data_IF_886871686211
#
_entry.id   IF_886871686211
#
_cell.length_a   1.000
_cell.length_b   1.000
_cell.length_c   1.000
_cell.angle_alpha   90.00
_cell.angle_beta   90.00
_cell.angle_gamma   90.00
#
_symmetry.space_group_name_H-M   'P 1'
#
loop_
_entity.id
_entity.type
_entity.pdbx_description
1 polymer ?
#
# COMPACT_ATOMS: atom_id res chain seq x y z
N UNK A 1 13.60 18.73 -20.81
CA UNK A 1 12.22 19.13 -19.99
C UNK A 1 12.07 18.38 -18.94
N UNK A 2 11.81 19.35 -17.85
CA UNK A 2 11.71 18.54 -16.29
C UNK A 2 10.55 19.33 -15.46
N UNK A 3 9.90 18.93 -14.54
CA UNK A 3 8.92 19.54 -13.54
C UNK A 3 9.31 20.55 -12.70
N UNK A 4 9.05 22.02 -12.58
CA UNK A 4 9.06 22.73 -11.33
C UNK A 4 8.38 22.26 -10.67
N UNK A 5 8.90 21.62 -9.24
CA UNK A 5 7.94 20.82 -8.25
C UNK A 5 7.04 22.13 -7.41
N UNK A 6 7.18 23.66 -7.60
CA UNK A 6 6.72 24.53 -7.30
C UNK A 6 5.32 25.01 -7.42
N UNK A 7 5.35 24.90 -9.46
CA UNK A 7 4.42 25.29 -10.18
C UNK A 7 3.55 23.97 -10.80
N UNK A 8 4.32 23.11 -10.40
CA UNK A 8 3.79 21.36 -11.37
C UNK A 8 3.91 21.39 -13.11
N UNK A 9 4.78 22.71 -13.45
CA UNK A 9 4.45 23.03 -14.78
C UNK A 9 5.77 22.47 -15.34
N UNK A 10 5.85 21.49 -16.77
CA UNK A 10 6.97 21.25 -17.47
C UNK A 10 7.55 23.01 -17.82
N UNK A 11 9.00 22.40 -17.85
CA UNK A 11 9.81 23.35 -18.13
C UNK A 11 10.86 23.11 -18.54
N UNK A 12 11.98 23.97 -19.84
CA UNK A 12 12.93 23.22 -20.48
C UNK A 12 13.98 23.55 -19.91
N UNK A 13 15.14 22.48 -20.14
CA UNK A 13 16.56 22.36 -19.73
C UNK A 13 17.19 23.71 -19.24
N UNK A 14 17.52 23.43 -17.93
CA UNK A 14 17.74 25.26 -17.90
C UNK A 14 19.07 25.76 -18.33
N UNK A 15 20.01 24.55 -18.95
CA UNK A 15 20.91 25.21 -19.65
C UNK A 15 21.23 24.98 -20.92
N UNK A 16 19.20 24.95 -21.31
CA UNK A 16 19.21 24.99 -23.01
C UNK A 16 19.92 24.03 -23.97
N UNK A 17 20.79 23.09 -23.20
CA UNK A 17 22.05 22.48 -24.42
C UNK A 17 21.83 20.94 -23.96
N UNK A 18 20.78 20.42 -22.94
CA UNK A 18 21.19 18.83 -22.75
C UNK A 18 19.49 18.52 -24.05
N UNK A 19 19.44 17.54 -24.34
CA UNK A 19 18.84 16.61 -24.81
C UNK A 19 18.26 14.77 -24.63
N UNK A 20 17.57 14.55 -25.39
CA UNK A 20 17.31 12.88 -24.92
C UNK A 20 18.57 12.33 -24.75
N UNK A 21 18.71 10.92 -23.68
CA UNK A 21 19.34 10.33 -23.13
C UNK A 21 19.37 9.31 -23.43
N UNK A 22 20.17 8.24 -23.78
CA UNK A 22 20.31 6.86 -24.45
C UNK A 22 20.06 5.76 -23.40
N UNK A 23 20.71 6.05 -21.85
CA UNK A 23 21.28 5.60 -21.28
C UNK A 23 20.62 5.74 -19.67
N UNK A 24 19.91 4.84 -18.87
CA UNK A 24 19.02 5.10 -17.63
C UNK A 24 20.05 5.62 -16.71
N UNK A 25 21.50 5.78 -16.60
CA UNK A 25 22.72 6.58 -15.71
C UNK A 25 22.59 7.54 -16.04
N UNK A 26 22.31 7.96 -17.42
CA UNK A 26 22.27 9.44 -18.17
C UNK A 26 21.19 10.25 -17.42
N UNK A 27 20.34 9.92 -17.32
CA UNK A 27 18.58 10.38 -16.56
C UNK A 27 18.98 10.69 -15.43
N UNK A 28 19.68 9.38 -14.69
CA UNK A 28 19.86 9.68 -13.29
C UNK A 28 20.51 10.90 -13.06
N UNK A 29 21.47 10.97 -13.51
CA UNK A 29 22.64 12.26 -13.35
C UNK A 29 21.78 13.60 -13.90
N UNK A 30 20.76 13.78 -15.15
CA UNK A 30 20.05 14.80 -14.85
C UNK A 30 19.21 15.44 -13.88
N UNK A 31 18.64 13.58 -13.14
CA UNK A 31 17.80 14.38 -12.49
C UNK A 31 18.42 15.00 -11.29
N UNK A 32 19.53 14.52 -10.60
CA UNK A 32 20.70 15.11 -10.07
C UNK A 32 20.58 16.07 -9.99
N UNK A 33 21.16 16.24 -11.56
CA UNK A 33 21.85 18.11 -11.66
C UNK A 33 20.43 19.07 -11.77
N UNK A 34 19.12 18.37 -12.31
CA UNK A 34 18.01 19.32 -12.14
C UNK A 34 17.57 19.77 -10.83
N UNK A 35 17.43 18.62 -10.08
CA UNK A 35 16.99 19.18 -8.51
C UNK A 35 17.87 18.68 -7.22
N UNK A 36 19.30 19.64 -7.09
CA UNK A 36 20.57 19.98 -6.43
C UNK A 36 20.44 19.31 -5.02
N UNK A 37 19.02 19.88 -4.86
CA UNK A 37 18.31 20.24 -3.09
C UNK A 37 17.34 18.59 -3.16
N UNK A 38 17.78 17.55 -4.02
CA UNK A 38 17.15 16.60 -3.31
C UNK A 38 17.78 15.67 -3.70
N UNK A 39 17.87 14.24 -2.76
CA UNK A 39 18.55 13.00 -2.67
C UNK A 39 18.27 12.12 -3.64
N UNK A 40 18.27 12.49 -5.06
CA UNK A 40 17.58 11.89 -6.31
C UNK A 40 19.28 10.18 -5.80
N UNK A 41 17.96 9.06 -5.56
CA UNK A 41 19.05 7.76 -5.64
C UNK A 41 18.36 6.93 -6.80
N UNK A 42 17.32 7.22 -7.78
CA UNK A 42 17.44 6.24 -8.56
C UNK A 42 16.33 7.22 -9.43
N UNK A 43 15.59 6.10 -10.47
CA UNK A 43 14.41 6.75 -12.03
C UNK A 43 13.72 5.57 -12.19
N UNK A 44 12.62 5.65 -12.57
CA UNK A 44 11.73 4.85 -13.19
C UNK A 44 10.46 5.48 -13.48
N UNK A 45 10.57 4.78 -15.29
CA UNK A 45 9.41 5.14 -15.85
C UNK A 45 7.98 5.33 -15.19
N UNK A 46 7.23 5.94 -16.04
CA UNK A 46 6.12 6.62 -15.42
C UNK A 46 5.19 5.69 -15.95
N UNK A 47 4.01 4.78 -15.05
CA UNK A 47 2.90 4.66 -15.98
C UNK A 47 2.04 4.57 -17.29
N UNK A 48 2.51 5.60 -16.88
CA UNK A 48 1.31 6.55 -18.28
C UNK A 48 1.99 7.81 -18.71
N UNK A 49 1.43 7.68 -20.24
CA UNK A 49 2.30 8.79 -20.70
C UNK A 49 1.67 10.35 -20.82
N UNK A 50 1.95 11.10 -20.84
CA UNK A 50 1.81 12.78 -20.84
C UNK A 50 2.09 13.46 -22.43
N UNK A 51 1.08 14.58 -22.12
CA UNK A 51 0.96 15.32 -23.30
C UNK A 51 1.78 16.55 -22.81
N UNK A 52 3.03 16.77 -23.44
CA UNK A 52 4.42 18.12 -22.59
C UNK A 52 4.14 19.24 -24.58
N UNK A 53 3.74 20.83 -24.03
CA UNK A 53 3.83 21.16 -25.54
C UNK A 53 5.17 22.12 -25.23
N UNK A 54 5.07 23.11 -26.25
CA UNK A 54 6.58 24.08 -25.97
C UNK A 54 7.80 23.53 -25.88
N UNK A 55 8.40 22.66 -26.37
CA UNK A 55 9.25 21.92 -26.46
C UNK A 55 11.00 22.81 -27.70
N UNK A 56 11.77 22.84 -26.83
CA UNK A 56 13.10 23.92 -26.89
C UNK A 56 14.27 23.05 -28.24
N UNK A 57 14.51 23.60 -28.95
CA UNK A 57 15.88 23.40 -29.14
C UNK A 57 16.83 23.33 -28.92
N UNK A 58 18.04 22.64 -28.98
CA UNK A 58 19.45 22.73 -28.51
C UNK A 58 19.46 24.35 -28.68
N UNK A 59 20.39 25.30 -27.60
CA UNK A 59 21.12 26.68 -27.71
C UNK A 59 19.24 27.95 -28.38
N UNK A 60 18.46 27.50 -28.57
CA UNK A 60 17.31 28.19 -28.74
C UNK A 60 16.23 28.42 -27.91
N UNK A 61 16.20 30.15 -27.59
CA UNK A 61 15.11 30.69 -26.06
C UNK A 61 13.64 30.18 -26.72
N UNK A 62 13.46 30.66 -28.32
CA UNK A 62 12.14 30.16 -28.89
C UNK A 62 11.69 28.84 -28.82
N UNK A 63 10.96 28.68 -28.26
CA UNK A 63 10.39 26.74 -28.11
C UNK A 63 9.13 27.19 -29.23
N UNK A 64 9.02 25.75 -29.88
CA UNK A 64 8.32 25.63 -30.37
C UNK A 64 6.84 24.89 -29.84
N UNK A 65 5.83 25.40 -30.47
CA UNK A 65 4.32 25.33 -29.56
C UNK A 65 4.06 23.54 -30.34
N UNK A 66 4.34 22.75 -30.26
CA UNK A 66 4.41 21.08 -30.68
C UNK A 66 3.88 20.18 -29.37
N UNK A 67 2.49 19.82 -29.44
CA UNK A 67 2.98 18.48 -28.47
C UNK A 67 3.32 17.95 -29.25
N UNK A 68 4.26 16.86 -28.04
CA UNK A 68 4.32 15.62 -27.94
C UNK A 68 4.22 14.55 -26.83
N UNK A 69 3.84 13.31 -27.30
CA UNK A 69 3.13 12.54 -26.37
C UNK A 69 4.25 11.40 -25.33
N UNK A 70 4.96 11.81 -24.53
CA UNK A 70 6.27 11.42 -23.58
C UNK A 70 5.94 10.14 -22.69
N UNK A 71 6.60 9.38 -22.15
CA UNK A 71 6.34 8.35 -20.99
C UNK A 71 7.57 9.25 -20.47
N UNK A 72 7.57 10.15 -18.88
CA UNK A 72 8.22 10.88 -18.49
C UNK A 72 9.33 9.37 -17.36
N UNK A 73 10.36 10.09 -16.93
CA UNK A 73 10.82 8.86 -15.93
C UNK A 73 10.55 10.49 -14.66
N UNK A 74 10.14 9.46 -13.68
CA UNK A 74 10.12 9.84 -11.83
C UNK A 74 11.52 9.84 -11.41
N UNK A 75 11.72 10.72 -10.68
CA UNK A 75 13.38 10.86 -10.40
C UNK A 75 13.14 10.54 -8.71
N UNK A 76 13.47 9.38 -8.40
CA UNK A 76 13.43 8.78 -6.92
C UNK A 76 14.45 9.19 -5.96
N UNK A 77 13.51 10.16 -4.52
CA UNK A 77 14.01 10.58 -3.28
C UNK A 77 14.56 9.92 -2.17
N UNK A 78 15.72 9.96 -2.05
CA UNK A 78 16.03 8.98 -0.79
C UNK A 78 15.92 7.60 -0.90
N UNK A 79 15.66 7.45 0.42
CA UNK A 79 15.72 5.50 0.90
C UNK A 79 14.21 5.02 0.04
N UNK A 80 14.19 4.11 -0.73
CA UNK A 80 13.21 3.40 -2.12
C UNK A 80 11.71 3.04 -0.84
N UNK A 81 10.60 3.91 -1.45
CA UNK A 81 9.62 3.41 -0.87
C UNK A 81 8.47 3.01 -2.07
N UNK A 82 7.97 1.86 -2.11
CA UNK A 82 6.77 2.03 -2.78
C UNK A 82 5.90 2.66 -3.36
N UNK A 83 4.94 2.86 -4.53
CA UNK A 83 3.90 3.62 -4.22
C UNK A 83 3.02 2.63 -3.86
N UNK A 84 1.94 4.36 -3.58
CA UNK A 84 0.56 4.04 -2.75
C UNK A 84 -0.19 3.70 -3.98
N UNK A 85 -0.58 1.94 -3.90
CA UNK A 85 -1.85 1.82 -5.22
C UNK A 85 -2.92 2.07 -4.13
N UNK A 86 -3.83 2.59 -5.31
CA UNK A 86 -5.29 2.72 -4.97
C UNK A 86 -6.24 1.24 -5.03
N UNK A 87 -6.67 0.82 -4.26
CA UNK A 87 -7.73 -0.58 -4.71
C UNK A 87 -8.99 -0.28 -4.46
N UNK A 88 -9.46 0.11 -5.85
CA UNK A 88 -11.54 0.54 -5.66
C UNK A 88 -12.10 -0.58 -5.90
N UNK A 89 -13.11 -0.61 -5.20
CA UNK A 89 -13.92 -1.90 -5.01
C UNK A 89 -14.43 -2.89 -6.22
N UNK A 90 -13.99 -3.88 -5.31
CA UNK A 90 -14.35 -5.27 -6.20
C UNK A 90 -12.87 -5.59 -6.75
N UNK A 91 -11.83 -4.54 -6.62
CA UNK A 91 -10.75 -5.61 -7.51
C UNK A 91 -9.41 -5.40 -5.92
N UNK A 92 -8.81 -6.11 -6.35
CA UNK A 92 -7.57 -7.16 -5.46
C UNK A 92 -6.36 -6.47 -5.53
N UNK A 93 -5.92 -6.11 -4.82
CA UNK A 93 -3.95 -6.11 -4.35
C UNK A 93 -3.26 -7.46 -4.33
N UNK A 94 -1.90 -7.49 -5.05
CA UNK A 94 -1.58 -8.37 -4.94
C UNK A 94 0.31 -7.73 -5.21
N UNK A 95 1.00 -8.69 -4.98
CA UNK A 95 2.42 -8.71 -4.95
C UNK A 95 3.13 -9.64 -5.67
N UNK A 96 4.32 -9.69 -6.68
CA UNK A 96 5.19 -10.64 -6.46
C UNK A 96 6.67 -10.22 -6.84
N UNK A 97 7.55 -11.04 -5.96
CA UNK A 97 9.29 -10.88 -5.76
C UNK A 97 9.86 -11.97 -5.73
N UNK A 98 11.27 -12.06 -6.41
CA UNK A 98 11.97 -12.54 -6.35
C UNK A 98 13.44 -12.12 -6.51
N UNK A 99 14.15 -12.49 -5.65
CA UNK A 99 15.46 -12.17 -5.05
C UNK A 99 16.51 -12.39 -5.65
N UNK A 100 16.27 -12.82 -7.00
CA UNK A 100 17.22 -13.85 -7.86
C UNK A 100 16.95 -13.19 -9.40
N UNK A 101 16.15 -12.41 -9.03
CA UNK A 101 16.29 -11.87 -10.43
C UNK A 101 15.83 -10.06 -10.57
N UNK A 102 16.67 -9.53 -11.11
CA UNK A 102 16.95 -7.95 -11.23
C UNK A 102 16.38 -7.68 -12.75
N UNK A 103 15.13 -6.85 -12.37
CA UNK A 103 14.92 -6.82 -14.03
C UNK A 103 13.94 -5.02 -14.41
N UNK A 104 13.79 -5.02 -15.48
CA UNK A 104 13.45 -3.64 -15.79
C UNK A 104 11.91 -3.54 -15.30
N UNK A 105 11.51 -2.17 -15.61
CA UNK A 105 10.07 -1.54 -14.87
C UNK A 105 9.01 -2.57 -16.32
N UNK A 106 9.21 -2.42 -17.14
CA UNK A 106 8.65 -3.38 -18.64
C UNK A 106 8.38 -4.47 -18.64
N UNK A 107 9.64 -5.63 -17.86
CA UNK A 107 9.70 -6.73 -17.48
C UNK A 107 8.08 -7.08 -16.37
N UNK A 108 8.56 -6.13 -15.13
CA UNK A 108 7.43 -5.95 -14.28
C UNK A 108 6.02 -5.45 -14.48
N UNK A 109 5.55 -4.83 -15.11
CA UNK A 109 4.60 -4.19 -15.81
C UNK A 109 4.17 -5.41 -16.67
N UNK A 110 4.77 -6.06 -17.51
CA UNK A 110 4.24 -7.88 -18.24
C UNK A 110 4.01 -8.62 -17.15
N UNK A 111 4.28 -9.13 -16.23
CA UNK A 111 3.98 -9.95 -15.21
C UNK A 111 2.81 -9.34 -14.14
N UNK A 112 2.60 -8.42 -13.99
CA UNK A 112 1.67 -8.08 -13.73
C UNK A 112 0.21 -8.24 -14.57
N UNK A 113 0.07 -7.54 -15.81
CA UNK A 113 -0.47 -7.22 -16.66
C UNK A 113 -1.36 -9.28 -16.30
N UNK A 114 0.15 -9.84 -16.87
CA UNK A 114 -0.47 -10.84 -17.22
C UNK A 114 -1.12 -12.00 -16.16
N UNK A 115 -0.42 -11.69 -14.61
CA UNK A 115 -1.05 -12.28 -13.51
C UNK A 115 -3.12 -12.23 -13.50
N UNK A 116 -3.15 -10.61 -13.81
CA UNK A 116 -4.67 -10.03 -13.45
C UNK A 116 -4.93 -11.06 -14.63
N UNK A 117 -4.69 -11.14 -15.81
CA UNK A 117 -5.35 -11.76 -17.06
C UNK A 117 -5.83 -13.29 -16.83
N UNK A 118 -4.71 -13.90 -16.11
CA UNK A 118 -4.91 -15.10 -15.74
C UNK A 118 -5.99 -15.22 -14.81
N UNK A 119 -6.35 -14.21 -13.70
CA UNK A 119 -7.60 -14.64 -12.75
C UNK A 119 -8.53 -13.95 -13.69
N UNK A 120 -8.74 -13.66 -14.51
CA UNK A 120 -9.99 -12.95 -15.71
C UNK A 120 -10.44 -12.15 -15.07
N UNK A 121 -9.48 -10.54 -14.62
CA UNK A 121 -9.15 -9.58 -14.47
C UNK A 121 -8.39 -8.60 -15.37
N UNK A 122 -8.44 -7.42 -15.32
CA UNK A 122 -7.66 -6.29 -16.28
C UNK A 122 -6.58 -5.81 -15.11
N UNK A 123 -5.65 -5.43 -15.30
CA UNK A 123 -4.30 -4.52 -14.42
C UNK A 123 -5.25 -3.38 -14.45
N UNK A 124 -5.36 -2.78 -13.05
CA UNK A 124 -5.49 -1.43 -13.03
C UNK A 124 -4.29 0.00 -12.65
N UNK A 125 -3.70 -0.62 -11.88
CA UNK A 125 -2.61 -0.17 -11.47
C UNK A 125 -1.26 -1.24 -11.07
N UNK A 126 -0.19 -0.08 -10.48
CA UNK A 126 1.07 -1.60 -10.33
C UNK A 126 1.79 -0.31 -10.11
N UNK A 127 3.27 -0.89 -9.36
CA UNK A 127 4.25 -0.06 -8.63
C UNK A 127 5.07 -1.33 -8.71
N UNK A 128 6.69 -0.57 -8.58
CA UNK A 128 7.60 -1.67 -8.42
C UNK A 128 7.95 -1.67 -6.81
N UNK A 129 8.55 -2.83 -6.26
CA UNK A 129 9.30 -3.16 -5.77
C UNK A 129 10.80 -3.46 -5.60
N UNK A 130 11.57 -3.32 -4.21
CA UNK A 130 12.99 -3.78 -4.17
C UNK A 130 13.95 -2.92 -5.20
N UNK A 131 14.25 -2.28 -5.36
CA UNK A 131 15.30 -1.90 -6.06
C UNK A 131 16.76 -2.44 -5.97
N UNK A 132 17.02 -2.69 -7.57
CA UNK A 132 18.41 -3.56 -7.25
C UNK A 132 19.31 -2.87 -8.35
N UNK A 133 19.14 -1.97 -8.86
CA UNK A 133 19.45 -1.13 -10.10
C UNK A 133 19.19 0.03 -10.54
N UNK A 134 19.64 0.70 -11.29
CA UNK A 134 19.22 1.69 -11.65
C UNK A 134 18.33 1.44 -12.33
N UNK A 135 16.60 1.92 -12.42
CA UNK A 135 15.22 1.44 -13.32
C UNK A 135 15.70 -0.56 -13.17
N UNK A 136 15.76 -0.91 -12.40
CA UNK A 136 15.79 -2.26 -12.44
C UNK A 136 15.25 -2.50 -11.10
N UNK A 137 14.52 -3.71 -10.59
CA UNK A 137 13.53 -4.23 -9.61
C UNK A 137 13.44 -5.58 -9.33
N UNK A 138 13.45 -6.40 -8.15
CA UNK A 138 13.12 -7.52 -7.92
C UNK A 138 11.49 -8.03 -7.49
N UNK A 139 10.98 -7.00 -7.96
CA UNK A 139 9.78 -7.71 -7.63
C UNK A 139 8.56 -6.35 -8.19
N UNK A 140 7.31 -6.43 -8.31
CA UNK A 140 6.20 -5.38 -8.77
C UNK A 140 4.77 -5.75 -7.38
N UNK A 141 3.98 -4.97 -7.38
CA UNK A 141 2.79 -4.67 -6.43
C UNK A 141 1.75 -4.01 -8.08
N UNK A 142 0.16 -4.62 -7.72
CA UNK A 142 -0.12 -4.30 -8.46
C UNK A 142 -2.14 -4.59 -8.23
N UNK A 143 -2.96 -3.80 -9.04
CA UNK A 143 -4.25 -4.08 -8.46
C UNK A 143 -4.95 -4.45 -9.75
N UNK A 144 -5.67 -5.85 -9.42
CA UNK A 144 -6.56 -6.39 -10.68
C UNK A 144 -7.79 -5.84 -10.01
N UNK A 145 -8.67 -5.22 -11.75
CA UNK A 145 -10.05 -4.64 -11.15
C UNK A 145 -10.74 -5.95 -12.44
N UNK A 146 -12.29 -6.51 -12.04
CA UNK A 146 -12.91 -7.39 -12.67
C UNK A 146 -13.24 -6.62 -13.79
N UNK A 147 -13.38 -7.18 -15.09
CA UNK A 147 -13.92 -6.61 -16.61
C UNK A 147 -15.11 -6.16 -16.25
N UNK A 148 -15.52 -4.88 -16.17
CA UNK A 148 -16.73 -4.33 -16.59
C UNK A 148 -16.65 -4.38 -18.15
N UNK A 149 -17.71 -5.61 -18.53
CA UNK A 149 -18.13 -5.66 -19.67
C UNK A 149 -18.93 -4.57 -19.75
N UNK A 150 -18.49 -3.46 -20.15
CA UNK A 150 -20.28 -2.23 -20.79
C UNK A 150 -20.12 -3.17 -21.78
N UNK A 151 -21.41 -3.99 -22.21
CA UNK A 151 -22.07 -4.10 -23.36
C UNK A 151 -22.60 -3.26 -23.68
N UNK A 152 -21.67 -2.53 -24.77
CA UNK A 152 -22.23 -1.55 -25.66
C UNK A 152 -22.79 -2.93 -26.81
N UNK A 153 -24.49 -3.05 -26.27
CA UNK A 153 -25.13 -3.71 -27.30
C UNK A 153 -25.39 -2.61 -28.62
N UNK A 154 -24.91 -2.75 -29.60
CA UNK A 154 -24.77 -2.08 -30.93
C UNK A 154 -24.27 -3.30 -32.05
N UNK A 155 -24.76 -3.88 -32.91
CA UNK A 155 -24.50 -4.04 -33.98
C UNK A 155 -23.48 -5.53 -34.36
N UNK A 156 -23.83 -6.80 -34.26
CA UNK A 156 -23.61 -8.10 -35.23
C UNK A 156 -24.04 -7.09 -36.30
N UNK A 157 -22.98 -7.20 -37.10
CA UNK A 157 -22.52 -7.71 -38.29
C UNK A 157 -21.16 -8.52 -38.49
N UNK A 158 -21.33 -9.73 -39.03
CA UNK A 158 -20.48 -10.56 -39.45
C UNK A 158 -20.46 -9.90 -41.03
N UNK A 159 -19.19 -10.06 -41.39
CA UNK A 159 -18.51 -10.19 -42.72
C UNK A 159 -17.02 -10.64 -42.65
N UNK A 160 -16.39 -11.58 -43.40
CA UNK A 160 -14.88 -11.91 -43.92
C UNK A 160 -14.30 -11.07 -44.34
N UNK A 161 -12.96 -11.32 -43.97
CA UNK A 161 -11.76 -10.92 -45.38
C UNK A 161 -11.72 -9.93 -45.83
N UNK A 162 -10.62 -9.10 -45.73
CA UNK A 162 -9.15 -9.21 -46.59
C UNK A 162 -8.05 -7.49 -45.83
N UNK A 163 -6.82 -8.79 -46.23
CA UNK A 163 -5.48 -7.57 -45.93
C UNK A 163 -5.49 -6.18 -46.60
N UNK A 164 -4.40 -5.63 -45.49
CA UNK A 164 -3.67 -4.83 -46.21
C UNK A 164 -3.67 -3.34 -46.16
N UNK A 165 -2.74 -2.76 -45.09
CA UNK A 165 -1.71 -2.02 -44.56
C UNK A 165 -1.97 -0.89 -44.50
N UNK A 166 -1.16 0.39 -43.95
CA UNK A 166 -0.62 1.37 -43.51
C UNK A 166 -1.58 2.69 -42.96
N UNK A 167 -0.98 3.14 -41.89
CA UNK A 167 -0.72 4.31 -41.55
C UNK A 167 -2.21 4.93 -41.46
N UNK A 168 -2.43 5.95 -40.01
CA UNK A 168 -2.92 7.39 -40.25
C UNK A 168 -3.68 8.20 -38.95
N UNK A 169 -2.64 8.80 -38.37
CA UNK A 169 -3.40 9.47 -37.47
C UNK A 169 -4.89 10.75 -37.54
N UNK A 170 -5.78 10.42 -36.84
CA UNK A 170 -6.35 11.87 -36.02
C UNK A 170 -7.64 11.17 -35.44
N UNK A 171 -7.63 12.19 -34.05
CA UNK A 171 -8.78 12.04 -33.52
C UNK A 171 -9.45 13.45 -33.85
N UNK A 172 -10.73 13.69 -33.81
CA UNK A 172 -11.36 14.72 -34.42
C UNK A 172 -12.83 14.65 -32.67
N UNK A 173 -12.56 15.33 -31.92
CA UNK A 173 -13.67 15.70 -30.95
C UNK A 173 -14.18 16.89 -31.94
N UNK A 174 -15.63 16.97 -31.77
CA UNK A 174 -16.52 18.12 -31.73
C UNK A 174 -16.28 19.04 -31.00
N UNK A 175 -16.38 20.39 -31.56
CA UNK A 175 -15.74 22.04 -30.71
C UNK A 175 -17.59 22.36 -29.90
N UNK A 176 -17.19 23.24 -28.69
CA UNK A 176 -17.76 24.35 -28.22
C UNK A 176 -18.96 24.90 -28.33
N UNK A 177 -19.59 25.59 -27.65
CA UNK A 177 -19.80 27.28 -27.17
C UNK A 177 -21.73 27.49 -27.63
N UNK A 178 -21.94 28.11 -26.89
CA UNK A 178 -22.83 29.23 -27.68
C UNK A 178 -24.02 29.54 -26.44
N UNK A 179 -24.28 29.98 -25.63
CA UNK A 179 -25.09 30.87 -25.08
C UNK A 179 -26.58 31.13 -25.07
N UNK A 180 -27.24 31.17 -24.31
CA UNK A 180 -28.42 32.50 -24.22
C UNK A 180 -29.17 32.47 -22.92
N UNK A 181 -29.70 33.16 -22.78
CA UNK A 181 -30.15 33.97 -21.24
C UNK A 181 -31.82 33.90 -21.63
N UNK A 182 -32.75 33.61 -20.46
CA UNK A 182 -33.72 33.86 -20.28
C UNK A 182 -34.71 34.09 -19.03
N UNK A 183 -34.67 35.28 -18.62
CA UNK A 183 -35.62 36.08 -17.51
C UNK A 183 -36.83 35.32 -17.43
N UNK A 184 -37.48 35.36 -16.30
CA UNK A 184 -38.68 35.39 -15.68
C UNK A 184 -40.04 34.61 -15.60
N UNK A 185 -40.68 34.57 -14.64
CA UNK A 185 -41.72 34.30 -13.64
C UNK A 185 -43.05 33.14 -14.68
N UNK A 186 -43.83 33.01 -13.20
CA UNK A 186 -44.44 33.04 -12.05
C UNK A 186 -45.52 32.22 -11.73
N UNK A 187 -45.50 31.53 -10.20
CA UNK A 187 -46.88 31.22 -9.74
C UNK A 187 -47.51 30.30 -10.17
N UNK A 188 -47.50 28.95 -8.87
CA UNK A 188 -48.78 28.70 -8.04
C UNK A 188 -48.59 27.87 -7.24
N UNK A 189 -47.83 27.82 -5.96
CA UNK A 189 -49.28 27.54 -4.78
C UNK A 189 -50.10 25.97 -5.25
N UNK A 190 -49.98 25.19 -3.93
CA UNK A 190 -50.49 25.17 -2.79
C UNK A 190 -49.68 24.39 -1.56
N UNK A 191 -49.38 24.80 -0.03
CA UNK A 191 -50.31 24.75 1.06
C UNK A 191 -50.52 23.03 0.71
N UNK A 192 -50.28 22.44 2.08
CA UNK A 192 -50.19 22.92 3.71
C UNK A 192 -49.87 21.38 3.89
N UNK A 193 -49.11 20.88 5.28
CA UNK A 193 -49.46 20.27 6.55
C UNK A 193 -47.96 20.66 7.38
N UNK A 194 -48.79 21.36 8.26
CA UNK A 194 -47.65 21.07 10.09
C UNK A 194 -47.40 20.09 10.34
N UNK A 195 -46.07 20.05 11.26
CA UNK A 195 -46.66 19.19 12.49
C UNK A 195 -44.87 19.54 13.09
N UNK A 196 -44.97 20.32 13.94
CA UNK A 196 -44.54 20.52 15.61
C UNK A 196 -43.01 19.53 16.32
N UNK A 197 -41.94 20.49 16.59
CA UNK A 197 -41.16 19.74 17.74
C UNK A 197 -40.54 18.55 17.91
N UNK A 198 -39.12 18.92 17.91
CA UNK A 198 -38.32 19.05 19.88
C UNK A 198 -37.00 19.79 19.35
N UNK A 199 -36.46 20.39 19.96
CA UNK A 199 -35.08 20.99 20.27
C UNK A 199 -33.93 19.30 20.81
N UNK A 200 -32.87 19.26 20.50
CA UNK A 200 -31.92 18.83 21.37
C UNK A 200 -30.68 19.10 20.83
N UNK A 201 -30.48 20.40 21.76
CA UNK A 201 -28.89 20.75 22.25
C UNK A 201 -27.96 19.20 22.73
N UNK A 202 -26.84 18.88 22.13
CA UNK A 202 -26.22 17.94 22.84
C UNK A 202 -24.79 18.83 22.43
N UNK A 203 -24.27 19.59 23.81
CA UNK A 203 -23.39 20.00 23.92
C UNK A 203 -21.64 19.88 23.61
N UNK A 204 -20.95 20.90 23.04
CA UNK A 204 -19.43 20.38 23.25
C UNK A 204 -18.74 19.39 24.39
N UNK A 205 -18.50 18.23 24.59
CA UNK A 205 -17.54 18.26 25.34
C UNK A 205 -15.98 18.10 25.20
N UNK A 206 -15.36 19.22 25.42
CA UNK A 206 -13.55 19.23 25.51
C UNK A 206 -13.01 18.33 26.36
N UNK A 207 -12.76 17.13 26.28
CA UNK A 207 -12.00 16.04 27.08
C UNK A 207 -10.50 16.24 26.69
N UNK A 208 -10.01 17.26 27.64
CA UNK A 208 -8.57 17.88 27.84
C UNK A 208 -8.48 16.56 28.84
N UNK A 209 -6.93 15.60 27.76
CA UNK A 209 -6.41 14.99 29.27
C UNK A 209 -5.09 15.46 29.63
N UNK A 210 -4.93 16.21 30.76
CA UNK A 210 -4.58 16.67 31.68
C UNK A 210 -2.93 15.72 31.59
N UNK A 211 -1.73 16.44 31.41
CA UNK A 211 -0.36 16.83 31.53
C UNK A 211 -0.16 16.15 33.61
N UNK A 212 0.06 14.80 33.96
CA UNK A 212 0.16 14.73 35.06
C UNK A 212 1.79 15.13 35.69
N UNK A 213 2.56 16.45 36.03
CA UNK A 213 3.42 16.87 36.81
C UNK A 213 3.88 15.73 37.63
N UNK A 214 4.97 16.21 37.34
CA UNK A 214 5.86 15.18 38.50
C UNK A 214 6.03 16.01 40.04
N UNK A 215 5.51 15.31 41.27
CA UNK A 215 6.09 15.47 42.48
C UNK A 215 7.00 14.58 43.01
N UNK A 216 7.39 15.23 43.94
CA UNK A 216 9.32 15.06 44.29
C UNK A 216 9.22 14.22 45.48
N UNK A 217 10.54 14.19 45.47
CA UNK A 217 11.16 13.84 46.99
C UNK A 217 11.05 12.04 47.63
N UNK A 218 12.12 11.45 47.14
CA UNK A 218 13.30 10.98 47.71
C UNK A 218 14.31 10.80 47.32
N UNK A 219 15.38 11.33 47.42
CA UNK A 219 16.97 11.02 47.18
C UNK A 219 18.07 9.75 47.62
N UNK A 220 17.70 8.80 47.57
CA UNK A 220 18.91 8.21 47.94
C UNK A 220 19.82 7.42 47.05
N UNK A 221 20.93 7.13 46.61
CA UNK A 221 22.00 6.69 46.36
C UNK A 221 21.55 4.94 45.63
N UNK A 222 22.42 4.93 44.59
CA UNK A 222 22.00 3.76 44.05
C UNK A 222 22.70 2.46 44.72
N UNK A 223 21.88 1.08 44.54
CA UNK A 223 22.17 -0.07 45.33
C UNK A 223 21.73 -0.89 44.05
N UNK A 224 22.61 -1.91 43.65
CA UNK A 224 22.60 -2.97 42.81
C UNK A 224 21.02 -3.16 42.34
N UNK A 225 20.69 -3.81 41.36
CA UNK A 225 19.12 -4.19 41.02
C UNK A 225 19.99 -5.89 41.42
N UNK A 226 19.35 -6.85 42.55
CA UNK A 226 18.97 -8.00 42.60
C UNK A 226 18.11 -8.66 41.85
N UNK A 227 19.12 -10.34 41.95
CA UNK A 227 18.73 -10.75 40.86
C UNK A 227 17.88 -11.51 40.67
N UNK A 228 16.77 -11.53 41.57
CA UNK A 228 15.64 -12.54 41.59
C UNK A 228 14.79 -12.82 40.64
N UNK A 229 14.45 -12.11 39.72
CA UNK A 229 13.10 -11.64 39.10
C UNK A 229 13.28 -11.90 38.07
N UNK A 230 14.62 -12.07 37.37
CA UNK A 230 14.74 -12.34 36.34
C UNK A 230 15.30 -13.96 36.08
N UNK A 231 15.35 -14.59 37.33
CA UNK A 231 15.78 -16.05 37.07
C UNK A 231 14.11 -16.69 37.11
N UNK A 232 13.59 -16.40 37.84
CA UNK A 232 12.25 -16.56 37.40
C UNK A 232 11.57 -16.88 35.99
N UNK A 233 11.60 -15.56 35.58
CA UNK A 233 10.99 -15.66 34.09
C UNK A 233 11.84 -16.39 33.05
N UNK A 234 13.29 -16.87 33.03
CA UNK A 234 14.12 -17.49 32.21
C UNK A 234 14.23 -18.97 32.40
N UNK A 235 13.33 -19.61 33.58
CA UNK A 235 13.16 -20.55 33.84
C UNK A 235 12.20 -21.36 33.47
N UNK A 236 11.46 -20.26 33.23
CA UNK A 236 9.90 -20.92 32.88
C UNK A 236 9.82 -21.04 31.48
N UNK A 237 10.19 -20.05 30.62
CA UNK A 237 10.48 -20.08 28.97
C UNK A 237 11.12 -21.30 28.38
N UNK A 238 11.99 -21.96 29.72
CA UNK A 238 12.90 -22.54 29.19
C UNK A 238 12.22 -24.21 29.29
N UNK A 239 11.47 -24.04 30.52
CA UNK A 239 10.90 -25.22 30.38
C UNK A 239 9.12 -25.72 29.95
N UNK A 240 8.58 -24.63 29.21
CA UNK A 240 7.84 -24.64 28.49
C UNK A 240 8.23 -24.74 26.96
N UNK A 241 9.61 -24.69 26.73
CA UNK A 241 9.83 -24.55 25.49
C UNK A 241 10.29 -26.21 25.00
N UNK A 242 10.85 -27.48 26.59
CA UNK A 242 10.63 -27.97 26.72
C UNK A 242 9.60 -29.12 26.78
N UNK A 243 8.71 -28.64 26.93
CA UNK A 243 7.20 -29.56 26.61
C UNK A 243 6.78 -29.39 25.59
N UNK A 244 6.11 -28.42 24.94
CA UNK A 244 6.03 -27.99 23.65
C UNK A 244 6.53 -28.44 22.36
N UNK A 245 7.85 -29.17 22.29
CA UNK A 245 8.81 -29.44 21.21
C UNK A 245 8.25 -30.85 21.43
N UNK A 246 7.80 -31.62 22.05
CA UNK A 246 7.89 -33.37 22.27
C UNK A 246 7.06 -33.94 21.62
N UNK A 247 6.79 -35.06 21.09
CA UNK A 247 5.96 -36.00 20.19
C UNK A 247 4.83 -36.45 21.47
N UNK A 248 3.46 -36.75 20.71
CA UNK A 248 2.30 -36.66 21.25
C UNK A 248 2.74 -38.42 22.09
N UNK A 249 2.57 -38.60 23.20
CA UNK A 249 2.72 -40.05 23.62
C UNK A 249 1.73 -40.49 24.54
N UNK A 250 0.84 -41.50 23.99
CA UNK A 250 -0.07 -42.51 24.26
C UNK A 250 -0.07 -43.05 25.78
N UNK A 251 1.18 -43.47 25.93
CA UNK A 251 1.74 -44.30 27.15
C UNK A 251 1.43 -45.97 26.65
N UNK A 252 1.24 -47.07 27.84
CA UNK A 252 1.20 -48.28 27.91
C UNK A 252 -0.04 -48.14 28.53
N UNK A 253 -0.73 -47.12 29.18
CA UNK A 253 -2.13 -48.23 29.53
C UNK A 253 -2.90 -47.78 28.43
N UNK A 254 -4.15 -48.61 28.05
CA UNK A 254 -4.95 -49.12 27.60
C UNK A 254 -7.02 -48.29 27.43
N UNK A 255 -6.80 -46.99 28.51
CA UNK A 255 -7.70 -45.95 28.61
C UNK A 255 -7.58 -45.59 26.72
N UNK A 256 -9.00 -44.80 26.72
CA UNK A 256 -8.68 -44.16 25.73
C UNK A 256 -9.57 -42.35 25.76
N UNK A 257 -8.51 -41.87 26.26
CA UNK A 257 -8.61 -40.54 26.30
C UNK A 257 -8.07 -39.54 25.76
N UNK A 258 -9.27 -38.85 25.44
CA UNK A 258 -8.81 -37.73 23.95
C UNK A 258 -8.12 -36.48 24.58
N UNK A 259 -6.74 -36.61 24.25
CA UNK A 259 -5.87 -35.28 24.43
C UNK A 259 -5.51 -34.53 23.33
N UNK A 260 -4.84 -33.32 23.61
CA UNK A 260 -3.97 -31.96 22.61
C UNK A 260 -2.79 -32.32 23.04
N UNK A 261 -1.70 -32.38 21.77
CA UNK A 261 -0.60 -31.98 21.39
C UNK A 261 -0.04 -31.05 20.86
N UNK A 262 1.07 -30.16 21.37
CA UNK A 262 1.57 -29.05 20.22
C UNK A 262 2.53 -30.09 19.13
N UNK A 263 1.81 -29.97 17.72
CA UNK A 263 2.37 -30.37 16.92
C UNK A 263 3.57 -28.65 16.42
N UNK A 264 4.82 -28.35 16.72
CA UNK A 264 5.64 -27.40 16.08
C UNK A 264 6.09 -27.45 14.50
N UNK A 265 5.94 -28.40 13.76
CA UNK A 265 6.22 -28.28 12.66
C UNK A 265 4.45 -27.70 11.90
N UNK A 266 3.69 -27.75 12.60
CA UNK A 266 2.04 -27.40 11.93
C UNK A 266 1.42 -26.12 13.09
N UNK A 267 2.73 -25.74 13.86
CA UNK A 267 2.05 -24.74 14.84
C UNK A 267 0.85 -24.53 15.37
N UNK A 268 0.26 -25.79 15.77
CA UNK A 268 -1.28 -25.86 15.91
C UNK A 268 -1.60 -27.49 17.03
N UNK A 269 -1.93 -27.52 17.44
CA UNK A 269 -2.41 -28.41 18.70
C UNK A 269 -3.50 -29.37 17.93
N UNK A 270 -2.97 -30.72 18.33
CA UNK A 270 -3.47 -31.84 17.08
C UNK A 270 -4.28 -32.92 18.78
N UNK A 271 -5.30 -33.43 17.91
CA UNK A 271 -6.12 -34.24 18.77
C UNK A 271 -5.31 -35.41 18.54
N UNK A 272 -4.88 -36.40 20.16
CA UNK A 272 -4.07 -37.69 20.22
C UNK A 272 -5.48 -38.31 21.15
N UNK A 273 -4.53 -39.72 21.19
CA UNK A 273 -5.45 -40.29 22.03
C UNK A 273 -4.53 -40.75 23.22
N UNK A 274 -4.55 -40.34 24.47
CA UNK A 274 -3.60 -41.20 26.01
C UNK A 274 -4.65 -41.98 26.25
N UNK A 275 -3.31 -43.18 26.73
CA UNK A 275 -3.83 -44.61 27.21
C UNK A 275 -4.32 -44.31 28.71
N UNK A 276 -4.01 -42.92 29.65
CA UNK A 276 -4.79 -42.71 31.36
C UNK A 276 -3.28 -43.02 32.24
N UNK A 277 -2.16 -43.57 31.72
CA UNK A 277 -1.16 -43.73 32.59
C UNK A 277 -0.19 -43.10 31.27
N UNK A 278 1.10 -43.22 32.12
CA UNK A 278 2.47 -42.32 31.37
C UNK A 278 2.45 -41.35 30.92
N UNK A 279 3.17 -41.52 29.55
CA UNK A 279 3.36 -40.11 28.63
C UNK A 279 4.15 -39.23 28.82
N UNK A 280 3.53 -37.75 28.50
CA UNK A 280 4.79 -36.90 28.45
C UNK A 280 3.75 -35.59 28.65
N UNK A 281 4.60 -33.98 28.70
CA UNK A 281 4.07 -33.08 29.33
C UNK A 281 3.41 -32.40 28.09
N UNK A 282 3.37 -32.77 26.98
CA UNK A 282 2.77 -32.31 25.72
C UNK A 282 1.50 -32.79 25.61
N UNK A 283 0.42 -32.81 26.44
CA UNK A 283 -0.60 -33.79 26.97
C UNK A 283 -1.35 -32.85 27.63
N UNK A 284 -2.23 -32.09 26.90
CA UNK A 284 -3.52 -31.38 27.30
C UNK A 284 -4.82 -31.94 26.94
N UNK A 285 -5.72 -30.92 28.36
CA UNK A 285 -7.30 -31.27 27.98
C UNK A 285 -7.86 -30.73 27.06
N UNK A 286 -7.60 -29.24 26.73
CA UNK A 286 -8.36 -28.86 25.56
C UNK A 286 -7.15 -28.17 24.61
N UNK A 287 -8.17 -27.78 23.93
CA UNK A 287 -7.42 -27.22 22.56
C UNK A 287 -6.78 -25.86 22.35
N UNK A 288 -7.73 -25.23 23.07
CA UNK A 288 -7.39 -23.65 23.87
C UNK A 288 -6.12 -23.65 24.68
N UNK A 289 -6.26 -24.62 25.82
CA UNK A 289 -5.41 -24.68 26.65
C UNK A 289 -4.25 -24.68 26.24
N UNK A 290 -3.75 -25.77 25.01
CA UNK A 290 -2.55 -26.75 24.25
C UNK A 290 -2.17 -25.28 23.75
N UNK A 291 -3.28 -24.33 23.19
CA UNK A 291 -2.76 -22.89 22.46
C UNK A 291 -2.30 -22.08 23.42
N UNK A 292 -3.10 -21.51 24.50
CA UNK A 292 -2.52 -20.85 25.57
C UNK A 292 -0.69 -21.09 25.72
N UNK A 293 -0.42 -22.26 26.24
CA UNK A 293 0.58 -22.51 26.76
C UNK A 293 1.93 -22.59 25.82
N UNK A 294 1.10 -22.78 24.24
CA UNK A 294 2.35 -23.33 23.25
C UNK A 294 2.67 -22.24 21.96
N UNK A 295 1.79 -21.68 22.28
CA UNK A 295 1.80 -20.49 20.87
C UNK A 295 2.64 -18.86 21.46
N UNK A 296 2.90 -18.70 22.34
CA UNK A 296 3.47 -17.46 23.40
C UNK A 296 4.91 -17.95 22.72
N UNK A 297 5.23 -19.06 22.80
CA UNK A 297 6.96 -19.64 22.63
C UNK A 297 7.52 -18.99 21.38
N UNK A 298 6.84 -18.98 20.58
CA UNK A 298 7.15 -18.34 18.80
C UNK A 298 7.10 -16.87 18.78
N UNK A 299 8.25 -16.12 18.40
CA UNK A 299 8.54 -14.50 18.19
C UNK A 299 7.05 -14.32 16.97
N UNK A 300 6.32 -13.99 17.32
CA UNK A 300 5.14 -13.21 16.85
C UNK A 300 6.37 -12.01 15.91
N UNK A 301 6.01 -12.35 14.91
CA UNK A 301 6.39 -10.65 14.17
C UNK A 301 5.39 -10.12 14.68
N UNK A 302 5.50 -8.61 14.55
CA UNK A 302 4.51 -7.90 15.20
C UNK A 302 3.07 -7.38 14.26
N UNK A 303 3.08 -8.08 12.97
CA UNK A 303 2.49 -8.48 11.96
C UNK A 303 1.29 -9.33 12.46
N UNK A 304 1.33 -9.92 13.44
CA UNK A 304 0.40 -11.93 13.74
C UNK A 304 -0.42 -10.88 14.58
N UNK A 305 0.12 -9.76 15.60
CA UNK A 305 -0.60 -9.29 16.47
C UNK A 305 -1.83 -8.61 15.70
N UNK A 306 -1.48 -7.30 14.96
CA UNK A 306 -2.40 -6.89 14.04
C UNK A 306 -3.22 -7.62 13.37
N UNK A 307 -3.39 -8.68 12.76
CA UNK A 307 -4.07 -9.26 12.07
C UNK A 307 -5.37 -10.10 12.86
N UNK A 308 -5.10 -10.52 14.43
CA UNK A 308 -5.98 -10.99 15.26
C UNK A 308 -6.72 -9.91 16.39
N UNK A 309 -6.42 -9.22 16.03
CA UNK A 309 -7.46 -7.74 16.83
C UNK A 309 -8.97 -7.76 15.75
N UNK A 310 -9.97 -8.01 16.48
CA UNK A 310 -10.68 -7.64 15.75
C UNK A 310 -10.99 -6.14 15.48
N UNK A 311 -11.41 -6.21 13.67
CA UNK A 311 -11.70 -5.12 13.23
C UNK A 311 -12.53 -4.10 13.53
N UNK A 312 -12.56 -3.14 14.07
CA UNK A 312 -13.28 -1.99 14.53
C UNK A 312 -13.64 -1.58 13.48
N UNK A 313 -14.72 -1.04 13.14
CA UNK A 313 -14.60 -0.29 11.70
C UNK A 313 -14.36 1.17 11.83
N UNK A 314 -14.02 1.42 13.19
CA UNK A 314 -13.28 3.07 13.38
C UNK A 314 -12.06 2.75 12.90
N UNK A 315 -11.45 1.96 12.26
CA UNK A 315 -10.13 1.76 11.71
C UNK A 315 -10.22 2.84 10.37
N UNK A 316 -10.83 2.83 9.76
CA UNK A 316 -11.03 3.36 8.60
C UNK A 316 -10.92 4.70 8.78
N UNK A 317 -11.38 5.70 9.81
CA UNK A 317 -11.80 6.97 10.01
C UNK A 317 -10.47 7.13 10.74
N UNK A 318 -9.76 6.66 11.35
CA UNK A 318 -8.31 6.91 11.82
C UNK A 318 -7.05 6.76 10.82
N UNK A 319 -7.54 6.48 9.75
CA UNK A 319 -6.72 5.88 8.85
C UNK A 319 -6.51 7.10 7.85
N UNK A 320 -7.84 7.18 7.41
CA UNK A 320 -8.19 8.29 6.85
C UNK A 320 -7.69 9.89 7.71
N UNK A 321 -8.18 9.76 8.82
CA UNK A 321 -7.16 11.05 9.65
C UNK A 321 -5.89 11.07 9.90
N UNK A 322 -5.14 9.86 9.95
CA UNK A 322 -3.65 10.42 10.20
C UNK A 322 -3.30 10.36 8.63
N UNK A 323 -4.04 10.30 7.48
CA UNK A 323 -3.15 10.32 6.02
C UNK A 323 -3.70 12.10 6.08
N UNK A 324 -4.94 12.51 6.30
CA UNK A 324 -5.28 14.35 6.04
C UNK A 324 -4.20 14.62 6.74
N UNK A 325 -3.73 14.39 8.51
CA UNK A 325 -2.67 14.89 9.15
C UNK A 325 -1.42 14.74 8.61
N UNK A 326 -0.82 13.62 7.90
CA UNK A 326 0.14 14.14 6.65
C UNK A 326 0.53 14.89 5.48
N UNK A 327 -0.58 14.95 5.33
CA UNK A 327 -1.07 15.76 4.21
C UNK A 327 -1.02 17.11 4.00
N UNK A 328 -1.15 17.38 5.40
CA UNK A 328 -1.35 18.75 6.04
C UNK A 328 0.15 19.34 6.42
N UNK A 329 0.55 18.82 7.66
CA UNK A 329 2.18 18.22 7.15
C UNK A 329 3.06 18.72 6.37
N UNK A 330 2.66 17.38 5.38
CA UNK A 330 3.80 17.97 4.29
C UNK A 330 3.54 19.44 3.65
N UNK A 331 2.29 19.36 3.35
CA UNK A 331 1.74 21.25 2.52
C UNK A 331 2.29 22.37 3.34
N UNK A 332 2.78 22.49 5.19
CA UNK A 332 2.78 22.94 5.76
C UNK A 332 4.37 23.25 5.47
N UNK A 333 4.96 22.09 5.27
CA UNK A 333 6.30 21.70 5.42
C UNK A 333 7.06 22.35 4.13
N UNK A 334 6.22 22.52 3.17
CA UNK A 334 6.46 23.00 1.48
C UNK A 334 6.28 24.35 1.54
N UNK A 335 5.35 24.85 2.60
CA UNK A 335 5.00 26.61 2.45
C UNK A 335 6.26 26.95 3.22
N UNK A 336 7.02 26.00 4.24
CA UNK A 336 8.41 27.21 4.71
C UNK A 336 9.58 26.97 4.16
N UNK A 337 9.43 26.68 2.91
CA UNK A 337 10.85 26.64 1.98
C UNK A 337 10.56 27.79 1.15
#
# INVERSE_FOLDING_TARGET
MHVNIQTGKWEPDTSGTKSCFGRKEEILQYCQEMYPDLQITNVVEANQPVSIDSWCKRGKKQCKDHTHIVVPYKCLVGEFVSDVLLVPEKCRFFHKERMDVCESHQHWHTVAKEACLTEGMILHSYGMLLPCGVDQFHGTEYVCCPQTKVVDEALSKEEEDEDEDYDLYKSEFPTEAGIEDFTGTAVEEDEDDEGEEEEDVVEDHDYYYDSYKVDDYNEESPTEPSSDKAMAEKEVSSDMKSVCSQEAMTGPCRAVMPRWYFDPSKRKCIRFIYGGCGGNRNNFESEEYCMAVCKKMMPTDDVDVYFETPADDNEHARFQKAKEQLEVRHHNRMDRV
#
